data_IF_332056391226
#
_entry.id   IF_332056391226
#
_cell.length_a   1.000
_cell.length_b   1.000
_cell.length_c   1.000
_cell.angle_alpha   90.00
_cell.angle_beta   90.00
_cell.angle_gamma   90.00
#
_symmetry.space_group_name_H-M   'P 1'
#
loop_
_entity.id
_entity.type
_entity.pdbx_description
1 polymer ?
#
# COMPACT_ATOMS: atom_id res chain seq x y z
N UNK A 1 -48.52 -21.29 14.50
CA UNK A 1 -48.44 -20.31 15.97
C UNK A 1 -46.72 -20.54 16.43
N UNK A 2 -46.96 -19.11 16.39
CA UNK A 2 -46.25 -18.26 16.72
C UNK A 2 -44.82 -18.89 18.02
N UNK A 3 -43.08 -18.26 17.40
CA UNK A 3 -42.67 -16.95 17.33
C UNK A 3 -41.54 -17.21 16.89
N UNK A 4 -40.99 -16.25 16.06
CA UNK A 4 -39.57 -15.66 15.37
C UNK A 4 -38.79 -15.03 15.99
N UNK A 5 -37.82 -14.63 16.40
CA UNK A 5 -36.97 -13.35 16.38
C UNK A 5 -35.57 -13.89 17.53
N UNK A 6 -34.54 -13.95 16.75
CA UNK A 6 -33.28 -13.56 17.14
C UNK A 6 -32.19 -13.02 16.07
N UNK A 7 -31.97 -12.15 15.80
CA UNK A 7 -30.78 -11.66 14.91
C UNK A 7 -29.40 -11.39 15.13
N UNK A 8 -28.46 -12.10 14.78
CA UNK A 8 -27.02 -12.20 15.53
C UNK A 8 -26.47 -11.30 15.50
N UNK A 9 -26.88 -9.54 14.72
CA UNK A 9 -26.53 -8.71 14.79
C UNK A 9 -26.21 -7.77 16.17
N UNK A 10 -26.68 -8.06 17.18
CA UNK A 10 -26.63 -6.97 18.15
C UNK A 10 -25.02 -7.51 19.12
N UNK A 11 -24.26 -6.44 18.43
CA UNK A 11 -22.94 -6.56 19.67
C UNK A 11 -22.90 -4.72 19.50
N UNK A 12 -22.61 -4.05 20.86
CA UNK A 12 -22.81 -2.70 21.02
C UNK A 12 -21.88 -1.79 19.62
N UNK A 13 -22.15 -1.35 18.88
CA UNK A 13 -21.68 -0.21 17.86
C UNK A 13 -22.57 0.90 17.31
N UNK A 14 -22.39 2.12 17.68
CA UNK A 14 -23.76 3.10 17.06
C UNK A 14 -23.41 3.24 15.87
N UNK A 15 -24.46 2.13 14.99
CA UNK A 15 -24.97 2.60 13.48
C UNK A 15 -25.81 4.13 13.49
N UNK A 16 -25.27 5.07 12.68
CA UNK A 16 -26.07 6.19 12.55
C UNK A 16 -26.29 5.56 10.95
N UNK A 17 -27.65 6.27 10.41
CA UNK A 17 -28.17 6.02 8.92
C UNK A 17 -28.72 7.55 8.34
N UNK A 18 -28.28 7.76 7.20
CA UNK A 18 -28.56 9.06 6.94
C UNK A 18 -29.16 8.88 5.70
N UNK A 19 -30.85 9.45 5.25
CA UNK A 19 -31.33 9.14 4.18
C UNK A 19 -31.57 10.51 3.63
N UNK A 20 -31.91 9.85 2.00
CA UNK A 20 -32.24 11.10 0.66
C UNK A 20 -32.83 10.55 -0.56
N UNK A 21 -33.84 11.16 -0.96
CA UNK A 21 -34.64 10.58 -1.65
C UNK A 21 -34.27 10.47 -3.37
N UNK A 22 -34.69 9.69 -4.07
CA UNK A 22 -33.94 9.37 -5.47
C UNK A 22 -34.77 10.17 -6.56
N UNK A 23 -33.60 9.61 -7.54
CA UNK A 23 -33.70 9.74 -9.67
C UNK A 23 -32.85 8.78 -9.81
N UNK A 24 -33.06 8.07 -11.18
CA UNK A 24 -32.15 7.26 -11.97
C UNK A 24 -32.50 5.63 -10.99
N UNK A 25 -32.24 4.89 -11.84
CA UNK A 25 -32.21 3.34 -10.68
C UNK A 25 -30.79 3.65 -10.09
N UNK A 26 -30.56 4.11 -9.06
CA UNK A 26 -29.29 4.10 -8.44
C UNK A 26 -29.41 2.84 -7.82
N UNK A 27 -28.33 1.92 -7.99
CA UNK A 27 -27.69 1.26 -7.23
C UNK A 27 -27.53 1.31 -5.95
N UNK A 28 -28.75 1.36 -4.85
CA UNK A 28 -28.59 2.22 -3.43
C UNK A 28 -27.76 1.63 -2.73
N UNK A 29 -26.17 2.65 -2.35
CA UNK A 29 -25.39 1.74 -1.53
C UNK A 29 -25.39 2.66 -0.32
N UNK A 30 -24.98 1.91 0.44
CA UNK A 30 -25.34 2.31 2.56
C UNK A 30 -23.62 2.12 2.85
N UNK A 31 -23.46 3.37 3.33
CA UNK A 31 -21.93 2.74 4.24
C UNK A 31 -21.95 3.27 5.66
N UNK A 32 -21.50 1.92 5.95
CA UNK A 32 -21.42 1.82 7.53
C UNK A 32 -19.95 2.23 7.89
N UNK A 33 -19.80 3.41 9.32
CA UNK A 33 -18.56 3.40 10.08
C UNK A 33 -18.24 2.42 11.01
N UNK A 34 -17.54 1.20 10.71
CA UNK A 34 -16.78 0.75 11.30
C UNK A 34 -15.94 1.11 12.62
N UNK A 35 -15.60 1.15 13.37
CA UNK A 35 -14.48 1.57 15.02
C UNK A 35 -13.82 0.73 15.52
N UNK A 36 -14.41 -0.51 15.54
CA UNK A 36 -14.07 -1.93 16.27
C UNK A 36 -13.83 -2.81 15.92
N UNK A 37 -12.64 -4.22 16.42
CA UNK A 37 -12.86 -5.11 15.52
C UNK A 37 -13.92 -6.36 15.72
N UNK A 38 -14.54 -6.05 16.70
CA UNK A 38 -15.92 -6.63 17.19
C UNK A 38 -16.72 -6.65 15.75
N UNK A 39 -17.28 -4.77 15.74
CA UNK A 39 -17.80 -4.68 14.48
C UNK A 39 -16.89 -5.19 13.03
N UNK A 40 -16.10 -5.32 13.10
CA UNK A 40 -15.22 -5.75 11.53
C UNK A 40 -15.57 -6.91 11.47
N UNK A 41 -15.25 -8.30 12.28
CA UNK A 41 -15.51 -9.35 12.56
C UNK A 41 -16.54 -9.92 11.07
N UNK A 42 -17.78 -9.99 11.45
CA UNK A 42 -19.23 -10.36 10.91
C UNK A 42 -18.67 -10.12 8.84
N UNK A 43 -17.94 -9.26 8.86
CA UNK A 43 -17.42 -8.78 7.35
C UNK A 43 -16.24 -9.18 6.60
N UNK A 44 -15.82 -10.47 7.34
CA UNK A 44 -14.28 -10.83 6.82
C UNK A 44 -14.38 -11.74 5.77
N UNK A 45 -15.39 -12.42 5.68
CA UNK A 45 -15.74 -13.12 4.15
C UNK A 45 -15.83 -11.88 3.28
N UNK A 46 -16.68 -11.17 3.19
CA UNK A 46 -17.07 -10.31 1.95
C UNK A 46 -16.06 -9.48 2.26
N UNK A 47 -15.28 -9.16 2.54
CA UNK A 47 -13.70 -8.25 2.73
C UNK A 47 -12.61 -9.27 1.45
N UNK A 48 -12.56 -10.02 2.03
CA UNK A 48 -11.87 -11.06 1.58
C UNK A 48 -12.43 -11.40 -0.26
N UNK A 49 -13.80 -11.53 -0.25
CA UNK A 49 -14.23 -11.49 -1.61
C UNK A 49 -13.63 -10.19 -2.33
N UNK A 50 -13.76 -8.83 -1.90
CA UNK A 50 -13.87 -7.70 -2.08
C UNK A 50 -12.40 -7.58 -2.71
N UNK A 51 -11.53 -8.41 -2.36
CA UNK A 51 -9.96 -8.40 -2.28
C UNK A 51 -9.74 -8.57 -3.90
N UNK A 52 -11.03 -10.12 -4.44
CA UNK A 52 -10.08 -10.93 -5.56
C UNK A 52 -11.00 -9.93 -6.78
N UNK A 53 -11.66 -9.09 -6.22
CA UNK A 53 -12.39 -8.84 -7.20
C UNK A 53 -12.19 -7.04 -7.31
N UNK A 54 -11.56 -6.10 -6.44
CA UNK A 54 -10.99 -4.71 -6.88
C UNK A 54 -10.94 -4.36 -7.78
N UNK A 55 -11.12 -3.05 -8.39
CA UNK A 55 -10.83 -2.55 -9.50
C UNK A 55 -8.76 -2.14 -9.03
N UNK A 56 -8.37 -2.07 -8.09
CA UNK A 56 -7.02 -1.69 -8.21
C UNK A 56 -6.79 -2.45 -6.89
N UNK A 57 -5.53 -3.07 -7.21
CA UNK A 57 -4.86 -4.34 -5.77
C UNK A 57 -4.21 -3.03 -4.74
N UNK A 58 -4.54 -3.25 -3.73
CA UNK A 58 -4.04 -3.23 -2.96
C UNK A 58 -4.46 -4.05 -1.45
N UNK A 59 -2.76 -5.27 -1.39
CA UNK A 59 -2.65 -6.12 -0.64
C UNK A 59 -2.42 -5.30 1.12
N UNK A 60 -1.71 -3.90 1.24
CA UNK A 60 -2.17 -3.48 2.43
C UNK A 60 -3.52 -3.33 3.02
N UNK A 61 -4.54 -2.94 2.22
CA UNK A 61 -5.70 -3.28 2.90
C UNK A 61 -6.71 -4.40 2.87
N UNK A 62 -6.12 -5.30 2.56
CA UNK A 62 -6.69 -6.84 2.68
C UNK A 62 -6.32 -7.49 3.94
N UNK A 63 -7.78 -8.10 4.53
CA UNK A 63 -7.42 -8.47 5.83
C UNK A 63 -5.99 -9.09 6.08
N UNK A 64 -5.67 -9.43 5.82
CA UNK A 64 -4.26 -10.38 5.87
C UNK A 64 -3.28 -9.77 6.37
N UNK A 65 -3.63 -8.33 5.97
CA UNK A 65 -2.43 -7.18 6.18
C UNK A 65 -2.91 -6.56 7.13
N UNK A 66 -4.52 -6.04 7.03
CA UNK A 66 -4.74 -4.68 7.85
C UNK A 66 -5.33 -5.52 9.44
N UNK A 67 -5.80 -6.54 9.43
CA UNK A 67 -6.68 -7.16 10.51
C UNK A 67 -5.31 -6.64 11.40
N UNK A 68 -3.94 -7.89 11.17
CA UNK A 68 -2.82 -7.80 12.25
C UNK A 68 -2.54 -6.27 12.36
N UNK A 69 -2.46 -5.59 11.71
CA UNK A 69 -2.22 -4.22 12.39
C UNK A 69 -3.19 -3.22 13.22
N UNK A 70 -4.28 -3.68 12.52
CA UNK A 70 -5.31 -3.02 13.89
C UNK A 70 -5.17 -3.82 15.51
N UNK A 71 -5.03 -5.07 15.45
CA UNK A 71 -5.10 -5.96 16.37
C UNK A 71 -4.10 -6.01 17.30
N UNK A 72 -2.48 -5.60 16.57
CA UNK A 72 -1.03 -5.26 17.04
C UNK A 72 -1.33 -3.71 17.77
N UNK A 73 -2.41 -3.15 17.73
CA UNK A 73 -2.28 -1.63 17.78
C UNK A 73 -1.15 -0.53 17.07
N UNK A 74 -0.28 -1.17 15.96
CA UNK A 74 0.27 -0.60 14.80
C UNK A 74 -0.27 0.83 14.66
N UNK A 75 -1.54 0.50 14.19
CA UNK A 75 -2.67 1.78 13.34
C UNK A 75 -3.18 2.55 14.37
N UNK A 76 -3.28 4.08 14.93
CA UNK A 76 -3.20 4.51 15.91
C UNK A 76 -4.92 4.77 16.19
N UNK A 77 -5.03 5.10 17.36
CA UNK A 77 -6.50 4.81 17.80
C UNK A 77 -7.51 5.76 17.22
N UNK A 78 -8.85 5.43 17.16
CA UNK A 78 -9.65 6.49 16.86
C UNK A 78 -9.86 5.92 14.95
N UNK A 79 -8.94 4.92 13.94
CA UNK A 79 -9.18 4.98 12.82
C UNK A 79 -11.02 4.24 12.62
N UNK A 80 -11.34 4.09 11.52
CA UNK A 80 -12.52 4.24 11.44
C UNK A 80 -12.62 2.96 10.06
N UNK A 81 -13.36 2.57 9.58
CA UNK A 81 -13.34 1.88 8.43
C UNK A 81 -14.68 1.84 7.54
N UNK A 82 -14.26 2.51 6.76
CA UNK A 82 -16.05 2.49 5.58
C UNK A 82 -16.46 1.47 4.93
N UNK A 83 -17.61 0.94 5.37
CA UNK A 83 -18.06 -0.12 4.72
C UNK A 83 -18.84 0.21 3.42
N UNK A 84 -18.85 0.18 2.10
CA UNK A 84 -19.72 0.32 1.24
C UNK A 84 -20.32 -0.70 0.42
N UNK A 85 -21.98 -1.06 0.79
CA UNK A 85 -22.40 -2.12 0.59
C UNK A 85 -23.68 -1.52 0.01
N UNK A 86 -23.73 -2.77 -1.13
CA UNK A 86 -24.80 -2.66 -2.14
C UNK A 86 -26.20 -3.14 -1.61
N UNK A 87 -27.19 -2.62 -1.02
CA UNK A 87 -28.70 -2.15 -0.45
C UNK A 87 -29.02 -3.64 -1.42
N UNK A 88 -29.20 -3.82 -2.48
CA UNK A 88 -29.75 -5.16 -3.06
C UNK A 88 -29.33 -6.48 -2.91
N UNK A 89 -27.82 -6.19 -2.71
CA UNK A 89 -27.26 -7.33 -2.53
C UNK A 89 -26.71 -7.24 -1.38
N UNK A 90 -26.86 -6.98 0.47
CA UNK A 90 -26.58 -6.39 1.33
C UNK A 90 -25.24 -7.32 1.66
N UNK A 91 -24.83 -8.81 1.19
CA UNK A 91 -24.29 -9.30 1.57
C UNK A 91 -22.70 -9.19 0.54
N UNK A 92 -22.72 -8.11 -0.23
CA UNK A 92 -21.48 -8.09 -1.08
C UNK A 92 -20.92 -6.72 -1.00
N UNK A 93 -20.12 -6.60 -0.07
CA UNK A 93 -18.98 -5.58 -0.07
C UNK A 93 -18.64 -5.09 -1.45
N UNK A 94 -19.08 -3.51 -2.00
CA UNK A 94 -18.83 -2.70 -2.73
C UNK A 94 -17.81 -1.73 -2.32
N UNK A 95 -17.22 -1.61 -1.38
CA UNK A 95 -16.07 -1.01 -1.16
C UNK A 95 -16.05 -1.14 0.07
N UNK A 96 -14.45 -0.75 0.85
CA UNK A 96 -13.91 -0.98 2.01
C UNK A 96 -12.89 0.35 1.67
N UNK A 97 -12.81 1.63 2.63
CA UNK A 97 -12.22 2.63 2.99
C UNK A 97 -11.85 2.80 4.40
N UNK A 98 -10.29 2.13 4.65
CA UNK A 98 -9.83 2.42 6.10
C UNK A 98 -9.74 4.11 6.41
N UNK A 99 -9.90 4.86 7.11
CA UNK A 99 -9.97 6.49 7.23
C UNK A 99 -9.22 6.12 9.03
N UNK A 100 -8.34 7.22 8.83
CA UNK A 100 -8.21 8.15 9.88
C UNK A 100 -8.17 9.41 10.30
N UNK A 101 -8.17 10.04 11.60
CA UNK A 101 -8.78 11.72 11.57
C UNK A 101 -6.69 11.84 11.67
N UNK A 102 -6.24 12.93 10.95
CA UNK A 102 -5.35 13.56 11.07
C UNK A 102 -5.54 15.30 11.35
N UNK A 103 -4.31 15.61 11.83
CA UNK A 103 -4.50 17.19 11.12
C UNK A 103 -3.68 17.27 9.22
N UNK A 104 -4.06 18.05 8.59
CA UNK A 104 -3.73 18.10 7.38
C UNK A 104 -2.38 18.38 7.45
N UNK A 105 -1.90 19.47 8.11
CA UNK A 105 -1.16 20.29 7.89
C UNK A 105 -0.17 20.61 9.45
N UNK A 106 1.19 20.39 10.13
CA UNK A 106 1.80 20.94 11.54
C UNK A 106 0.97 22.51 11.47
N UNK A 107 0.96 22.97 10.91
CA UNK A 107 0.93 24.55 10.91
C UNK A 107 -0.76 25.07 10.76
N UNK A 108 -1.47 24.13 10.70
CA UNK A 108 -3.04 24.51 10.46
C UNK A 108 -4.06 23.06 11.74
N UNK A 109 -4.67 24.04 12.33
CA UNK A 109 -5.53 22.88 13.38
C UNK A 109 -6.59 21.82 12.79
N UNK A 110 -6.72 22.34 11.67
CA UNK A 110 -7.63 21.57 10.49
C UNK A 110 -7.59 20.35 10.52
N UNK A 111 -8.41 19.25 10.94
CA UNK A 111 -8.44 17.83 10.38
C UNK A 111 -9.07 17.29 9.08
N UNK A 112 -8.39 16.57 8.55
CA UNK A 112 -8.48 15.68 7.37
C UNK A 112 -8.87 14.13 7.87
N UNK A 113 -10.25 13.26 7.35
CA UNK A 113 -9.76 12.04 7.24
C UNK A 113 -8.55 11.51 6.26
N UNK A 114 -7.99 10.66 6.82
CA UNK A 114 -7.02 10.15 5.73
C UNK A 114 -7.03 8.48 5.67
N UNK A 115 -6.77 7.77 4.55
CA UNK A 115 -6.23 6.50 4.87
C UNK A 115 -5.26 6.23 5.46
N UNK A 116 -5.78 5.20 5.97
CA UNK A 116 -5.15 4.39 7.40
C UNK A 116 -3.69 4.06 6.95
N UNK A 117 -2.83 4.31 7.40
CA UNK A 117 -1.22 4.61 7.33
C UNK A 117 -0.30 3.90 8.32
N UNK A 118 0.45 3.12 8.20
CA UNK A 118 1.72 2.71 9.02
C UNK A 118 2.79 2.09 8.63
N UNK A 119 3.70 1.58 8.78
CA UNK A 119 5.48 1.29 8.09
C UNK A 119 5.58 0.00 7.26
N UNK A 120 4.11 -0.53 7.73
CA UNK A 120 3.87 -1.75 6.03
C UNK A 120 3.00 -1.58 5.31
N UNK A 121 2.08 -0.40 5.23
CA UNK A 121 1.02 0.29 4.35
C UNK A 121 1.92 1.33 3.38
N UNK A 122 1.86 0.54 2.27
CA UNK A 122 2.75 1.29 1.20
C UNK A 122 1.86 1.82 -0.47
N UNK A 123 0.47 1.55 -0.27
CA UNK A 123 -0.57 2.01 -0.82
C UNK A 123 -1.49 2.46 -0.12
N UNK A 124 -2.68 2.93 -0.61
CA UNK A 124 -3.72 3.45 0.44
C UNK A 124 -4.50 3.77 -0.11
N UNK A 125 -4.91 2.89 -1.74
CA UNK A 125 -5.89 3.11 -3.05
C UNK A 125 -6.98 2.17 -1.89
N UNK A 126 -8.13 2.80 -2.00
CA UNK A 126 -9.41 2.19 -1.62
C UNK A 126 -9.94 1.21 -2.20
N UNK A 127 -10.23 0.00 -1.36
CA UNK A 127 -10.91 -1.71 -1.84
C UNK A 127 -12.17 -0.97 -2.64
N UNK A 128 -12.29 -0.90 -3.50
CA UNK A 128 -13.58 -0.78 -4.52
C UNK A 128 -13.70 -1.84 -5.43
N UNK A 129 -15.43 -2.51 -5.54
CA UNK A 129 -15.45 -3.59 -6.21
C UNK A 129 -15.59 -3.14 -8.29
N UNK A 130 -14.55 -3.55 -8.80
CA UNK A 130 -14.61 -3.24 -10.26
C UNK A 130 -16.20 -3.00 -10.73
N UNK A 131 -17.01 -4.09 -10.37
CA UNK A 131 -18.50 -4.16 -10.90
C UNK A 131 -19.53 -3.18 -10.33
N UNK A 132 -18.68 -2.28 -9.51
CA UNK A 132 -19.50 -1.77 -8.70
C UNK A 132 -18.96 -0.27 -8.50
N UNK A 133 -17.99 0.58 -9.38
CA UNK A 133 -17.17 0.84 -8.87
C UNK A 133 -17.54 2.08 -8.79
N UNK A 134 -18.25 3.08 -10.23
CA UNK A 134 -19.22 4.30 -9.97
C UNK A 134 -19.86 4.55 -9.14
N UNK A 135 -21.26 3.42 -8.51
CA UNK A 135 -21.86 3.80 -7.63
C UNK A 135 -20.97 3.64 -6.22
N UNK A 136 -20.34 3.05 -5.52
CA UNK A 136 -19.16 3.24 -4.47
C UNK A 136 -18.67 4.47 -4.23
N UNK A 137 -17.80 4.91 -5.58
CA UNK A 137 -17.56 5.89 -5.49
C UNK A 137 -17.98 7.41 -5.00
N UNK A 138 -19.59 7.29 -5.69
CA UNK A 138 -20.35 8.01 -5.76
C UNK A 138 -21.22 8.20 -3.61
N UNK A 139 -20.76 7.05 -3.41
CA UNK A 139 -21.61 6.38 -2.16
C UNK A 139 -20.20 6.54 -1.27
N UNK A 140 -19.28 7.07 -1.45
CA UNK A 140 -18.03 7.73 -0.59
C UNK A 140 -18.04 9.58 -0.90
N UNK A 141 -18.42 9.83 -2.32
CA UNK A 141 -18.74 11.49 -1.98
C UNK A 141 -19.66 11.95 -1.14
N UNK A 142 -21.27 10.88 -1.29
CA UNK A 142 -21.93 10.99 -1.07
C UNK A 142 -21.92 10.84 0.94
N UNK A 143 -21.28 10.37 1.24
CA UNK A 143 -20.61 10.45 2.77
C UNK A 143 -19.45 11.35 2.93
N UNK A 144 -18.76 11.60 2.38
CA UNK A 144 -17.74 12.97 2.99
C UNK A 144 -18.82 14.31 2.32
N UNK A 145 -19.58 14.41 2.18
CA UNK A 145 -21.09 15.32 1.37
C UNK A 145 -21.44 15.83 2.97
N UNK A 146 -21.83 14.18 3.49
CA UNK A 146 -22.71 14.03 5.19
C UNK A 146 -21.45 14.47 6.49
N UNK A 147 -20.39 14.33 5.89
CA UNK A 147 -19.38 14.54 7.03
C UNK A 147 -18.34 16.27 6.35
N UNK A 148 -19.04 16.92 5.84
CA UNK A 148 -18.41 18.09 5.38
C UNK A 148 -17.45 18.92 6.30
N UNK A 149 -17.71 18.84 7.40
CA UNK A 149 -16.95 19.74 8.20
C UNK A 149 -15.25 19.01 8.43
N UNK A 150 -15.08 18.00 7.82
CA UNK A 150 -13.94 17.27 7.52
C UNK A 150 -13.66 16.58 6.39
N UNK A 151 -12.32 17.40 5.55
CA UNK A 151 -12.32 16.70 4.29
C UNK A 151 -11.94 15.79 4.59
N UNK A 152 -11.74 15.02 2.94
CA UNK A 152 -11.10 13.55 3.06
C UNK A 152 -10.36 13.72 2.06
N UNK A 153 -8.53 13.45 2.90
CA UNK A 153 -7.74 13.50 1.89
C UNK A 153 -7.35 12.19 1.62
N UNK A 154 -7.45 11.49 0.18
CA UNK A 154 -7.30 10.46 -0.82
C UNK A 154 -5.40 10.66 -1.02
N UNK A 155 -4.52 10.03 0.00
CA UNK A 155 -3.24 10.37 -0.02
C UNK A 155 -2.55 9.19 -1.07
N UNK A 156 -1.69 9.23 -2.00
CA UNK A 156 -0.77 8.27 -2.83
C UNK A 156 -1.83 7.35 -3.50
N UNK A 157 -3.19 8.49 -4.45
CA UNK A 157 -3.36 7.54 -5.53
C UNK A 157 -2.67 7.26 -6.82
N UNK A 158 -2.74 6.42 -7.50
CA UNK A 158 -1.86 6.22 -8.78
C UNK A 158 -2.49 6.69 -9.67
N UNK A 159 -2.19 7.63 -10.37
CA UNK A 159 -2.85 8.60 -11.40
C UNK A 159 -3.12 8.12 -12.70
N UNK A 160 -2.34 6.52 -12.82
CA UNK A 160 -2.76 6.19 -14.19
C UNK A 160 -3.62 4.93 -14.41
N UNK A 161 -4.36 4.55 -13.04
CA UNK A 161 -4.96 3.47 -12.33
C UNK A 161 -6.75 3.71 -13.19
N UNK A 162 -7.74 3.22 -13.28
CA UNK A 162 -9.25 3.82 -13.38
C UNK A 162 -9.61 4.17 -12.04
N UNK A 163 -9.20 3.83 -11.11
CA UNK A 163 -10.04 4.63 -9.66
C UNK A 163 -9.74 6.07 -9.35
N UNK A 164 -8.55 6.76 -10.37
CA UNK A 164 -8.36 8.23 -10.13
C UNK A 164 -9.26 8.92 -11.28
N UNK A 165 -9.41 8.60 -12.18
CA UNK A 165 -10.41 9.61 -13.66
C UNK A 165 -11.31 9.07 -13.09
N UNK A 166 -11.98 8.38 -12.46
CA UNK A 166 -13.60 7.64 -11.97
C UNK A 166 -13.56 9.01 -10.83
N UNK A 167 -12.93 8.64 -9.53
CA UNK A 167 -13.16 9.71 -8.52
C UNK A 167 -13.18 11.46 -9.30
N UNK A 168 -11.81 11.83 -10.07
CA UNK A 168 -12.16 13.09 -11.18
C UNK A 168 -13.54 13.43 -11.77
N UNK A 169 -13.78 12.35 -12.27
CA UNK A 169 -15.18 12.75 -13.01
C UNK A 169 -16.38 12.41 -11.78
N UNK A 170 -16.68 12.02 -10.77
CA UNK A 170 -17.20 12.29 -9.88
C UNK A 170 -17.43 13.69 -8.81
N UNK A 171 -16.52 13.90 -8.96
CA UNK A 171 -15.81 15.05 -8.16
C UNK A 171 -16.84 16.50 -9.25
N UNK A 172 -16.13 16.56 -10.15
CA UNK A 172 -16.32 16.81 -11.28
C UNK A 172 -18.10 17.02 -11.22
N UNK A 173 -19.23 16.13 -11.52
CA UNK A 173 -20.30 15.97 -11.67
C UNK A 173 -21.22 16.24 -10.18
N UNK A 174 -20.76 16.32 -9.47
CA UNK A 174 -20.99 16.32 -8.03
C UNK A 174 -20.83 17.99 -7.50
N UNK A 175 -20.30 18.64 -8.42
CA UNK A 175 -19.43 20.16 -7.95
C UNK A 175 -18.44 20.32 -6.68
N UNK A 176 -17.76 19.07 -6.15
CA UNK A 176 -17.28 18.75 -5.02
C UNK A 176 -15.89 19.72 -5.04
N UNK A 177 -15.57 20.78 -4.29
CA UNK A 177 -14.13 21.17 -3.91
C UNK A 177 -13.54 20.28 -4.48
N UNK A 178 -11.25 20.38 -4.67
CA UNK A 178 -10.92 19.85 -4.82
C UNK A 178 -9.43 20.18 -4.68
N UNK A 179 -8.18 19.50 -4.12
CA UNK A 179 -6.79 20.11 -4.06
C UNK A 179 -6.08 18.74 -4.54
N UNK A 180 -5.69 18.85 -5.55
CA UNK A 180 -4.47 18.13 -6.09
C UNK A 180 -3.15 18.27 -5.42
N UNK A 181 -2.26 17.22 -4.98
CA UNK A 181 -1.42 17.69 -4.34
C UNK A 181 -0.17 16.23 -3.82
N UNK A 182 1.11 16.85 -3.80
CA UNK A 182 2.09 16.12 -3.33
C UNK A 182 2.20 14.97 -4.49
N UNK A 183 2.63 15.33 -5.96
CA UNK A 183 2.91 14.75 -7.40
C UNK A 183 3.98 14.15 -6.91
N UNK A 184 4.44 12.71 -6.95
CA UNK A 184 5.43 11.62 -7.50
C UNK A 184 5.61 10.40 -7.83
N UNK A 185 6.53 10.08 -8.48
CA UNK A 185 6.97 8.80 -9.43
C UNK A 185 7.62 7.94 -8.11
N UNK A 186 6.87 6.67 -8.29
CA UNK A 186 8.23 5.59 -7.93
C UNK A 186 8.46 4.42 -9.37
N UNK A 187 9.60 3.99 -8.63
CA UNK A 187 9.77 3.34 -9.46
C UNK A 187 9.02 1.75 -9.49
N UNK A 188 9.18 1.13 -10.70
CA UNK A 188 8.04 0.39 -11.78
C UNK A 188 9.06 -0.84 -12.48
N UNK A 189 8.85 -2.29 -11.83
CA UNK A 189 8.99 -2.87 -13.06
C UNK A 189 8.13 -3.77 -13.83
N UNK A 190 8.13 -3.90 -15.26
CA UNK A 190 7.15 -4.44 -16.12
C UNK A 190 8.23 -5.41 -17.29
N UNK A 191 8.03 -6.99 -17.05
CA UNK A 191 8.64 -7.41 -17.57
C UNK A 191 8.33 -7.12 -19.29
N UNK A 192 10.03 -6.79 -19.98
CA UNK A 192 9.97 -6.61 -21.47
C UNK A 192 10.37 -7.73 -22.56
N UNK A 193 10.81 -8.06 -23.22
CA UNK A 193 11.09 -9.21 -24.13
C UNK A 193 12.15 -10.37 -23.66
N UNK A 194 13.17 -9.38 -22.71
CA UNK A 194 13.76 -10.50 -22.00
C UNK A 194 14.58 -9.81 -20.91
N UNK A 195 15.13 -10.59 -20.19
CA UNK A 195 16.04 -9.58 -18.96
C UNK A 195 17.03 -9.10 -19.52
N UNK A 196 17.78 -9.63 -20.31
CA UNK A 196 19.28 -9.12 -20.59
C UNK A 196 19.06 -7.29 -21.64
N UNK A 197 17.91 -7.60 -22.37
CA UNK A 197 17.13 -6.56 -22.91
C UNK A 197 16.84 -5.63 -22.07
N UNK A 198 16.10 -5.86 -21.16
CA UNK A 198 15.75 -4.87 -20.21
C UNK A 198 16.77 -4.56 -19.48
N UNK A 199 17.49 -5.54 -18.95
CA UNK A 199 18.72 -5.00 -17.89
C UNK A 199 19.80 -3.85 -18.49
N UNK A 200 19.94 -4.01 -20.25
CA UNK A 200 20.66 -3.33 -21.14
C UNK A 200 19.77 -2.09 -21.29
N UNK A 201 18.63 -1.77 -21.28
CA UNK A 201 17.97 -0.50 -21.41
C UNK A 201 18.22 0.16 -19.84
N UNK A 202 18.13 -0.16 -18.95
CA UNK A 202 18.24 0.20 -17.67
C UNK A 202 20.02 0.68 -17.01
N UNK A 203 20.75 -0.45 -17.29
CA UNK A 203 21.86 -0.15 -17.00
C UNK A 203 23.15 0.30 -17.95
N UNK A 204 23.91 0.91 -18.08
CA UNK A 204 24.93 1.61 -18.66
C UNK A 204 26.09 -0.07 -18.51
N UNK A 205 26.76 -0.68 -19.98
CA UNK A 205 28.00 -1.50 -20.16
C UNK A 205 28.28 -1.31 -18.96
N UNK A 206 29.38 -0.63 -18.47
CA UNK A 206 30.40 0.06 -17.58
C UNK A 206 29.88 -1.05 -16.08
N UNK A 207 28.84 -0.73 -15.81
CA UNK A 207 27.75 -0.75 -14.24
C UNK A 207 27.48 -2.28 -14.45
N UNK A 208 27.02 -2.92 -15.98
CA UNK A 208 26.92 -3.99 -16.22
C UNK A 208 27.92 -5.09 -15.29
N UNK A 209 29.27 -4.71 -16.20
CA UNK A 209 30.10 -5.56 -15.99
C UNK A 209 30.25 -5.54 -14.37
N UNK A 210 30.60 -4.01 -13.70
CA UNK A 210 30.88 -4.27 -12.59
C UNK A 210 30.13 -5.21 -11.64
N UNK A 211 28.76 -4.84 -11.55
CA UNK A 211 27.65 -5.85 -11.18
C UNK A 211 28.03 -7.36 -11.38
N UNK A 212 28.35 -8.06 -12.06
CA UNK A 212 28.83 -9.35 -12.77
C UNK A 212 30.11 -9.27 -12.30
N UNK A 213 30.97 -9.00 -12.43
CA UNK A 213 32.44 -8.69 -11.31
C UNK A 213 31.95 -9.49 -9.59
N UNK A 214 31.20 -8.04 -9.06
CA UNK A 214 30.83 -7.51 -7.82
C UNK A 214 29.86 -9.47 -7.57
N UNK A 215 28.86 -10.33 -8.31
CA UNK A 215 28.72 -11.13 -8.20
C UNK A 215 29.53 -11.98 -8.18
N UNK A 216 30.52 -12.21 -9.16
CA UNK A 216 31.28 -13.36 -8.75
C UNK A 216 32.77 -13.55 -7.86
N UNK A 217 32.90 -11.78 -7.59
CA UNK A 217 33.80 -12.16 -6.09
C UNK A 217 33.21 -12.03 -4.78
N UNK A 218 31.75 -12.32 -4.72
CA UNK A 218 30.55 -12.43 -3.46
C UNK A 218 30.73 -13.94 -3.58
N UNK A 219 30.59 -14.82 -4.52
CA UNK A 219 31.11 -16.44 -4.70
C UNK A 219 32.31 -17.03 -4.17
N UNK A 220 33.15 -16.07 -4.58
CA UNK A 220 34.57 -16.03 -3.99
C UNK A 220 34.77 -16.78 -2.36
N UNK A 221 33.33 -16.06 -1.43
CA UNK A 221 33.17 -16.25 -0.28
C UNK A 221 32.93 -17.88 -0.08
N UNK A 222 32.25 -18.28 -0.79
CA UNK A 222 31.55 -19.77 -0.53
C UNK A 222 30.64 -20.08 -1.48
N UNK A 223 29.81 -21.16 -1.31
CA UNK A 223 28.75 -21.61 -2.78
C UNK A 223 27.59 -20.54 -2.31
N UNK A 224 27.46 -19.54 -3.16
CA UNK A 224 26.53 -18.56 -3.65
C UNK A 224 25.43 -19.18 -4.07
N UNK A 225 24.40 -19.35 -3.93
CA UNK A 225 22.87 -19.56 -4.68
C UNK A 225 21.72 -18.65 -4.35
N UNK A 226 20.81 -18.15 -5.97
CA UNK A 226 20.11 -17.67 -5.45
C UNK A 226 18.66 -18.56 -5.38
N UNK A 227 18.34 -18.24 -3.65
CA UNK A 227 16.71 -19.50 -3.58
C UNK A 227 15.61 -18.32 -3.48
N UNK A 228 14.57 -19.01 -3.86
CA UNK A 228 13.05 -18.87 -3.62
C UNK A 228 12.47 -19.63 -2.77
N UNK A 229 11.39 -19.31 -1.99
CA UNK A 229 10.35 -20.06 -1.10
C UNK A 229 9.74 -20.89 -2.37
N UNK A 230 9.29 -22.15 -2.01
CA UNK A 230 9.18 -22.72 -2.62
C UNK A 230 7.60 -22.97 -2.45
N UNK A 231 6.36 -23.52 -3.58
CA UNK A 231 4.80 -23.54 -2.97
C UNK A 231 5.29 -24.53 -2.09
N UNK A 232 4.07 -24.61 -0.49
CA UNK A 232 4.30 -25.22 0.36
C UNK A 232 5.56 -25.77 1.69
N UNK A 233 6.44 -25.29 1.02
CA UNK A 233 7.61 -24.80 1.85
C UNK A 233 7.50 -24.37 3.62
N UNK A 234 7.99 -24.51 4.08
CA UNK A 234 7.73 -24.02 5.41
C UNK A 234 8.52 -22.61 5.70
N UNK A 235 7.45 -21.40 5.86
CA UNK A 235 7.79 -20.02 5.49
C UNK A 235 8.22 -18.88 7.05
N UNK A 236 7.84 -20.26 8.21
CA UNK A 236 8.33 -19.47 9.61
C UNK A 236 9.85 -19.37 9.10
N UNK A 237 10.85 -20.44 8.93
CA UNK A 237 12.20 -20.41 8.84
C UNK A 237 12.76 -19.04 7.94
N UNK A 238 12.34 -18.75 6.75
CA UNK A 238 12.17 -17.37 6.35
C UNK A 238 12.02 -16.57 7.05
N UNK A 239 11.27 -16.25 7.32
CA UNK A 239 10.81 -15.18 8.41
C UNK A 239 12.10 -14.91 9.77
N UNK A 240 12.23 -15.73 10.12
CA UNK A 240 13.15 -15.76 11.12
C UNK A 240 14.54 -15.26 10.69
N UNK A 241 14.80 -15.96 9.26
CA UNK A 241 16.10 -15.44 8.91
C UNK A 241 15.53 -13.86 8.48
N UNK A 242 14.62 -13.62 7.75
CA UNK A 242 14.52 -12.31 7.10
C UNK A 242 15.05 -11.15 8.74
N UNK A 243 13.75 -11.07 9.45
CA UNK A 243 14.01 -10.70 10.82
C UNK A 243 15.56 -10.58 11.67
N UNK A 244 16.01 -11.84 11.29
CA UNK A 244 17.19 -11.67 12.06
C UNK A 244 18.50 -10.80 10.72
N UNK A 245 18.27 -10.76 10.24
CA UNK A 245 19.14 -10.57 8.84
C UNK A 245 18.99 -8.41 8.97
N UNK A 246 18.00 -8.55 8.65
CA UNK A 246 17.25 -7.04 9.38
C UNK A 246 17.61 -6.06 10.36
N UNK A 247 17.12 -7.02 11.25
CA UNK A 247 17.53 -6.51 12.79
C UNK A 247 19.45 -6.41 13.09
N UNK A 248 20.11 -7.07 12.30
CA UNK A 248 21.89 -6.64 12.15
C UNK A 248 22.34 -6.20 11.24
N UNK A 249 21.03 -5.39 10.33
CA UNK A 249 21.63 -4.23 9.37
C UNK A 249 21.39 -3.23 10.05
N UNK A 250 21.43 -1.50 9.07
CA UNK A 250 20.34 -0.54 9.23
C UNK A 250 19.91 -0.33 10.05
N UNK A 251 18.69 -1.11 9.39
CA UNK A 251 16.97 -0.79 10.59
C UNK A 251 17.56 -0.93 12.07
N UNK A 252 18.53 -2.27 12.27
CA UNK A 252 18.53 -2.65 13.73
C UNK A 252 19.20 -1.08 13.98
N UNK A 253 20.25 -0.43 13.69
CA UNK A 253 21.00 0.22 14.34
C UNK A 253 20.25 1.32 14.39
N UNK A 254 19.05 1.82 13.15
CA UNK A 254 18.01 2.88 13.02
C UNK A 254 17.02 3.00 14.58
N UNK A 255 16.71 1.56 14.77
CA UNK A 255 16.11 1.20 16.00
C UNK A 255 14.33 1.03 14.84
N UNK A 256 14.32 0.75 13.30
CA UNK A 256 13.45 0.57 12.72
C UNK A 256 13.26 -0.94 12.06
N UNK A 257 14.11 -1.89 12.59
CA UNK A 257 13.62 -3.62 12.22
C UNK A 257 12.31 -4.10 12.78
N UNK A 258 12.10 -4.96 12.08
CA UNK A 258 11.03 -5.83 12.41
C UNK A 258 10.96 -6.25 13.50
N UNK A 259 12.50 -6.58 14.35
CA UNK A 259 12.57 -7.17 15.20
C UNK A 259 12.70 -6.18 16.35
N UNK A 260 12.60 -5.10 16.27
CA UNK A 260 12.87 -4.03 17.39
C UNK A 260 11.63 -3.57 18.20
N UNK A 261 10.12 -3.94 17.99
CA UNK A 261 9.05 -4.58 18.65
C UNK A 261 8.32 -5.87 18.16
N UNK A 262 7.78 -6.47 19.18
CA UNK A 262 6.86 -7.53 19.23
C UNK A 262 5.69 -7.30 18.58
N UNK A 263 5.31 -6.35 18.32
CA UNK A 263 3.75 -6.68 18.15
C UNK A 263 4.09 -5.97 16.45
N UNK A 264 5.36 -5.14 16.15
CA UNK A 264 5.72 -5.01 14.29
C UNK A 264 6.09 -6.80 14.20
N UNK A 265 7.05 -7.15 14.79
CA UNK A 265 7.12 -8.81 14.67
C UNK A 265 6.39 -9.86 14.33
N UNK A 266 4.86 -9.98 14.82
CA UNK A 266 3.32 -10.68 14.89
C UNK A 266 2.77 -10.34 13.72
N UNK A 267 2.87 -8.82 13.72
CA UNK A 267 2.12 -8.39 12.21
C UNK A 267 2.50 -8.80 11.31
N UNK A 268 4.27 -9.02 11.09
CA UNK A 268 5.17 -9.50 9.95
C UNK A 268 4.26 -10.98 9.65
N UNK A 269 4.59 -11.53 10.88
CA UNK A 269 4.94 -13.17 10.68
C UNK A 269 3.52 -13.39 9.94
N UNK A 270 2.53 -12.93 10.61
CA UNK A 270 0.74 -12.96 10.59
C UNK A 270 0.48 -12.64 8.91
N UNK A 271 0.87 -11.87 8.65
CA UNK A 271 0.74 -10.94 7.25
C UNK A 271 1.71 -11.91 6.21
N UNK A 272 2.88 -12.63 6.38
CA UNK A 272 3.42 -13.43 5.86
C UNK A 272 2.65 -14.79 5.33
N UNK A 273 2.45 -15.19 6.96
CA UNK A 273 1.76 -16.53 6.98
C UNK A 273 0.46 -16.93 5.83
N UNK A 274 -0.47 -15.72 6.05
CA UNK A 274 -1.44 -15.18 5.39
C UNK A 274 -1.77 -15.40 3.97
N UNK A 275 -0.32 -14.92 3.66
CA UNK A 275 -0.21 -14.28 2.12
C UNK A 275 0.58 -15.71 1.09
N UNK A 276 1.05 -16.43 2.18
CA UNK A 276 1.93 -17.43 1.86
C UNK A 276 0.98 -19.07 1.63
N UNK A 277 0.03 -19.20 2.57
CA UNK A 277 -1.10 -19.91 2.64
C UNK A 277 -2.24 -19.64 1.37
N UNK A 278 -2.62 -18.21 0.93
CA UNK A 278 -3.04 -18.18 -0.85
C UNK A 278 -2.11 -18.00 -1.81
N UNK A 279 -0.83 -18.29 -1.81
CA UNK A 279 0.22 -18.26 -2.87
C UNK A 279 0.86 -17.10 -3.35
N UNK A 280 0.24 -16.37 -2.57
CA UNK A 280 0.44 -14.25 -2.91
C UNK A 280 1.21 -14.23 -2.28
N UNK A 281 2.47 -14.72 -2.05
CA UNK A 281 3.53 -14.43 -1.29
C UNK A 281 4.71 -14.62 -2.37
N UNK A 282 5.85 -13.79 -2.48
CA UNK A 282 7.29 -14.08 -3.22
C UNK A 282 8.47 -13.80 -1.90
N UNK A 283 9.03 -14.68 -1.67
CA UNK A 283 10.11 -14.78 -0.85
C UNK A 283 11.62 -15.16 -1.40
N UNK A 284 12.33 -14.06 -1.60
CA UNK A 284 13.75 -14.80 -2.58
C UNK A 284 15.06 -14.25 -2.18
N UNK A 285 15.85 -15.00 -2.05
CA UNK A 285 17.46 -15.02 -0.97
C UNK A 285 18.78 -14.85 -1.70
N UNK A 286 19.47 -14.32 -2.06
CA UNK A 286 20.96 -14.86 -2.13
C UNK A 286 21.69 -15.55 -0.91
N UNK A 287 21.92 -16.55 -0.64
CA UNK A 287 22.97 -17.57 0.28
C UNK A 287 24.20 -18.22 -0.20
N UNK A 288 25.19 -17.76 0.70
CA UNK A 288 26.40 -18.09 1.22
C UNK A 288 26.86 -19.04 2.03
N UNK A 289 27.53 -19.77 1.77
CA UNK A 289 27.35 -21.15 2.38
C UNK A 289 25.82 -21.40 3.37
N UNK A 290 24.38 -21.83 2.77
CA UNK A 290 23.65 -21.69 3.84
C UNK A 290 22.75 -20.68 4.07
N UNK A 291 24.20 -19.52 4.50
CA UNK A 291 23.53 -18.13 5.17
C UNK A 291 22.94 -17.48 4.57
N UNK A 292 21.63 -16.44 4.79
CA UNK A 292 21.25 -15.60 4.08
C UNK A 292 22.44 -14.14 3.97
N UNK A 293 22.48 -13.83 2.48
CA UNK A 293 23.39 -12.49 2.62
C UNK A 293 22.52 -11.31 1.99
N UNK A 294 21.22 -11.89 1.18
CA UNK A 294 20.09 -11.03 1.02
C UNK A 294 18.95 -11.64 0.90
N UNK A 295 17.89 -11.16 1.61
CA UNK A 295 16.63 -11.35 1.47
C UNK A 295 15.13 -10.48 0.88
N UNK A 296 14.70 -11.23 0.27
CA UNK A 296 13.20 -9.71 -0.09
C UNK A 296 11.79 -11.04 -0.01
N UNK A 297 11.10 -10.06 0.47
CA UNK A 297 9.67 -10.44 0.43
C UNK A 297 9.21 -9.65 -0.30
N UNK A 298 8.40 -10.16 -1.27
CA UNK A 298 7.27 -9.55 -2.08
C UNK A 298 5.89 -9.89 -2.07
N UNK A 299 4.16 -9.03 -1.91
CA UNK A 299 3.25 -9.54 -1.83
C UNK A 299 2.56 -9.11 -3.20
N UNK A 300 1.73 -9.89 -3.69
CA UNK A 300 0.98 -10.30 -4.30
C UNK A 300 -0.43 -9.82 -4.52
N UNK A 301 -1.29 -9.27 -5.14
CA UNK A 301 -2.46 -8.66 -5.49
C UNK A 301 -3.20 -9.28 -5.30
N UNK A 302 -4.55 -9.58 -4.03
CA UNK A 302 -6.01 -10.51 -4.48
C UNK A 302 -6.65 -10.59 -6.00
N UNK A 303 -6.37 -9.68 -6.55
CA UNK A 303 -7.41 -9.33 -7.62
C UNK A 303 -6.43 -9.56 -9.11
N UNK A 304 -6.80 -10.09 -10.33
CA UNK A 304 -6.87 -9.70 -11.27
C UNK A 304 -5.36 -8.86 -11.93
N UNK A 305 -4.52 -9.73 -12.40
CA UNK A 305 -2.98 -8.78 -13.17
C UNK A 305 -2.45 -9.42 -12.07
N UNK A 306 -1.92 -10.18 -11.02
CA UNK A 306 -0.42 -10.54 -10.63
C UNK A 306 0.47 -9.48 -10.75
N UNK A 307 -0.48 -8.31 -9.56
CA UNK A 307 0.31 -6.54 -9.69
C UNK A 307 1.38 -6.99 -8.08
N UNK A 308 2.58 -7.52 -8.51
CA UNK A 308 3.48 -7.55 -6.96
C UNK A 308 4.03 -6.35 -6.44
N UNK A 309 4.23 -6.48 -5.48
CA UNK A 309 4.55 -5.11 -4.31
C UNK A 309 5.97 -5.41 -3.47
N UNK A 310 6.87 -4.51 -3.81
CA UNK A 310 7.82 -4.64 -3.54
C UNK A 310 8.00 -4.17 -1.96
N UNK A 311 7.49 -5.60 -0.94
CA UNK A 311 7.46 -5.12 0.79
C UNK A 311 8.43 -4.69 1.50
N UNK A 312 9.43 -5.64 2.07
CA UNK A 312 11.03 -5.63 2.34
C UNK A 312 11.79 -6.32 2.02
N UNK A 313 13.72 -5.44 1.83
CA UNK A 313 14.00 -5.69 1.44
C UNK A 313 15.36 -5.76 2.44
N UNK A 314 16.38 -6.84 2.86
CA UNK A 314 17.44 -6.46 3.78
C UNK A 314 18.67 -7.14 3.00
N UNK A 315 19.65 -7.22 3.87
CA UNK A 315 21.11 -7.69 3.69
C UNK A 315 22.20 -7.62 4.26
N UNK A 316 23.07 -8.38 4.49
CA UNK A 316 23.96 -8.51 5.32
C UNK A 316 25.31 -7.35 5.02
N UNK A 317 25.49 -6.50 5.26
CA UNK A 317 26.52 -5.47 5.56
C UNK A 317 27.92 -5.90 5.61
N UNK A 318 28.24 -6.99 5.84
CA UNK A 318 29.62 -7.64 5.57
C UNK A 318 29.73 -7.48 3.91
N UNK A 319 28.76 -7.92 3.51
CA UNK A 319 28.93 -7.76 1.87
C UNK A 319 28.81 -6.69 1.15
N UNK A 320 28.84 -5.57 1.53
CA UNK A 320 28.06 -4.23 1.15
C UNK A 320 29.05 -4.00 0.11
N UNK A 321 30.13 -3.90 0.00
CA UNK A 321 30.97 -3.91 -1.14
C UNK A 321 30.61 -4.70 -2.56
N UNK A 322 29.95 -5.79 -2.18
CA UNK A 322 29.36 -6.50 -3.41
C UNK A 322 27.63 -6.44 -4.05
N UNK A 323 27.25 -5.51 -3.19
CA UNK A 323 25.87 -4.93 -3.26
C UNK A 323 25.02 -6.10 -3.44
N UNK A 324 24.79 -6.79 -2.16
CA UNK A 324 24.20 -8.28 -2.36
C UNK A 324 22.10 -7.95 -2.75
N UNK A 325 21.63 -6.52 -2.17
CA UNK A 325 20.62 -6.34 -2.46
C UNK A 325 20.44 -6.19 -4.13
N UNK A 326 21.48 -5.43 -4.64
CA UNK A 326 21.57 -4.90 -6.01
C UNK A 326 21.31 -6.67 -6.64
N UNK A 327 22.23 -7.46 -6.11
CA UNK A 327 22.41 -8.68 -7.16
C UNK A 327 20.85 -9.35 -6.67
N UNK A 328 20.29 -9.25 -5.53
CA UNK A 328 18.89 -9.82 -5.58
C UNK A 328 17.66 -9.62 -6.21
N UNK A 329 17.90 -7.78 -6.32
CA UNK A 329 16.78 -7.13 -7.67
C UNK A 329 17.24 -7.59 -9.02
N UNK A 330 18.63 -7.60 -9.04
CA UNK A 330 18.87 -8.63 -10.55
C UNK A 330 18.42 -10.26 -10.82
N UNK A 331 18.48 -10.76 -9.90
CA UNK A 331 17.60 -11.78 -10.17
C UNK A 331 16.15 -11.86 -9.80
N UNK A 332 15.60 -10.81 -9.16
CA UNK A 332 14.37 -10.88 -9.60
C UNK A 332 13.60 -10.29 -10.56
N UNK A 333 14.50 -9.30 -11.25
CA UNK A 333 14.17 -9.36 -12.60
C UNK A 333 14.34 -9.94 -13.59
N UNK A 334 15.51 -11.30 -13.37
CA UNK A 334 15.79 -12.10 -13.92
C UNK A 334 14.04 -13.35 -14.17
N UNK A 335 13.76 -13.09 -12.94
CA UNK A 335 12.84 -14.24 -12.35
C UNK A 335 11.48 -13.78 -13.14
N UNK A 336 11.12 -12.56 -13.16
CA UNK A 336 9.91 -12.05 -13.77
C UNK A 336 10.16 -12.14 -14.90
N UNK A 337 11.22 -12.25 -16.38
CA UNK A 337 11.43 -12.41 -17.31
C UNK A 337 11.51 -13.72 -17.42
N UNK A 338 11.02 -14.81 -16.71
CA UNK A 338 10.99 -16.57 -16.80
C UNK A 338 9.33 -16.59 -17.10
N UNK A 339 9.93 -18.21 -17.59
CA UNK A 339 8.40 -18.70 -17.61
C UNK A 339 7.66 -19.17 -16.59
N UNK A 340 7.94 -18.90 -15.19
CA UNK A 340 7.84 -19.53 -13.90
C UNK A 340 7.34 -17.98 -13.05
N UNK A 341 6.93 -16.68 -14.00
CA UNK A 341 6.83 -15.49 -13.28
C UNK A 341 5.45 -15.01 -12.64
N UNK A 342 6.04 -15.43 -11.24
CA UNK A 342 4.36 -15.05 -10.60
C UNK A 342 4.06 -13.71 -10.36
N UNK A 343 4.48 -12.65 -10.91
CA UNK A 343 4.06 -11.77 -11.47
C UNK A 343 4.75 -10.74 -12.73
N UNK A 344 3.50 -10.16 -13.19
CA UNK A 344 4.04 -9.05 -14.81
C UNK A 344 4.11 -8.01 -14.36
N UNK A 345 4.19 -7.32 -13.29
CA UNK A 345 3.83 -5.54 -12.57
C UNK A 345 4.65 -6.13 -11.52
N UNK A 346 5.26 -5.32 -10.99
CA UNK A 346 5.86 -4.89 -9.43
C UNK A 346 6.12 -3.29 -9.04
N UNK A 347 5.08 -2.91 -8.40
CA UNK A 347 5.34 -1.64 -7.53
C UNK A 347 6.82 -2.11 -7.02
N UNK A 348 7.31 -0.62 -6.81
CA UNK A 348 8.97 -1.13 -5.48
C UNK A 348 8.44 -0.51 -4.20
N UNK A 349 7.21 0.10 -4.14
CA UNK A 349 6.97 0.47 -2.44
C UNK A 349 7.86 1.23 -2.12
N UNK A 350 9.00 1.63 -2.52
CA UNK A 350 10.19 2.46 -2.80
C UNK A 350 9.68 4.01 -2.32
N UNK A 351 10.26 4.91 -1.72
CA UNK A 351 10.12 6.91 -1.72
C UNK A 351 10.76 6.83 -3.18
N UNK A 352 10.80 7.67 -3.18
CA UNK A 352 11.05 8.32 -4.65
C UNK A 352 12.36 9.09 -4.34
N UNK A 353 13.46 8.62 -5.80
CA UNK A 353 14.87 9.18 -5.74
C UNK A 353 15.43 7.71 -4.66
N UNK A 354 14.71 6.46 -4.27
CA UNK A 354 15.30 5.92 -3.70
C UNK A 354 16.88 5.11 -4.82
N UNK A 355 17.79 5.28 -4.10
CA UNK A 355 19.44 4.96 -4.90
C UNK A 355 19.18 3.80 -5.72
N UNK A 356 18.56 2.54 -5.47
CA UNK A 356 18.95 1.46 -6.05
C UNK A 356 17.92 0.94 -7.43
N UNK A 357 16.98 1.28 -6.52
CA UNK A 357 15.45 0.53 -7.54
C UNK A 357 15.55 1.74 -8.42
N UNK A 358 15.53 2.75 -8.61
CA UNK A 358 15.26 4.04 -9.53
C UNK A 358 15.81 3.57 -10.85
N UNK A 359 17.07 3.39 -10.87
CA UNK A 359 18.06 2.84 -11.67
C UNK A 359 18.08 1.62 -12.62
N UNK A 360 17.00 0.65 -11.52
CA UNK A 360 17.18 -0.62 -12.16
C UNK A 360 15.75 -0.96 -12.81
N UNK A 361 15.02 -0.46 -12.29
CA UNK A 361 13.35 -0.53 -12.25
C UNK A 361 13.02 0.57 -13.55
N UNK A 362 13.08 0.32 -14.75
CA UNK A 362 12.75 1.45 -15.72
C UNK A 362 11.47 1.83 -15.96
N UNK A 363 10.35 1.59 -15.12
CA UNK A 363 8.56 2.21 -15.46
C UNK A 363 9.14 2.89 -14.89
N UNK A 364 7.57 4.12 -14.38
CA UNK A 364 7.27 5.09 -13.80
C UNK A 364 5.28 5.01 -13.63
N UNK A 365 5.48 4.23 -12.12
CA UNK A 365 4.31 4.56 -11.36
C UNK A 365 3.71 5.77 -10.78
N UNK A 366 3.12 7.00 -11.62
CA UNK A 366 3.17 8.21 -10.86
C UNK A 366 1.53 8.37 -9.55
N UNK A 367 2.34 8.61 -8.85
CA UNK A 367 1.11 9.27 -7.87
C UNK A 367 0.80 10.24 -7.39
N UNK A 368 -0.21 10.70 -6.98
CA UNK A 368 -1.02 11.93 -6.20
C UNK A 368 -1.73 12.05 -5.31
N UNK A 369 -2.09 13.28 -4.41
CA UNK A 369 -2.65 12.84 -3.25
C UNK A 369 -4.09 13.98 -3.88
N UNK A 370 -5.29 13.32 -3.49
CA UNK A 370 -6.48 14.51 -3.17
C UNK A 370 -7.38 15.01 -2.66
N UNK A 371 -7.07 16.16 -1.96
CA UNK A 371 -7.81 16.31 -1.03
C UNK A 371 -8.99 16.58 -1.61
N UNK A 372 -10.69 16.14 -0.99
CA UNK A 372 -11.44 16.38 -0.98
C UNK A 372 -12.52 17.40 -0.29
N UNK A 373 -13.09 17.96 -0.32
CA UNK A 373 -14.27 19.29 0.36
C UNK A 373 -15.47 18.50 0.19
N UNK A 374 -16.76 18.95 0.97
CA UNK A 374 -17.50 19.24 0.82
C UNK A 374 -18.08 20.07 -0.29
N UNK A 375 -19.49 20.37 -0.99
CA UNK A 375 -19.82 21.22 -1.84
C UNK A 375 -20.72 22.78 -1.03
N UNK A 376 -20.18 23.27 -1.95
CA UNK A 376 -20.32 24.67 -1.54
C UNK A 376 -19.24 25.67 -1.04
N UNK A 377 -19.89 26.84 -0.58
CA UNK A 377 -18.80 28.08 -0.13
C UNK A 377 -18.38 27.88 1.14
N UNK A 378 -18.61 26.64 2.03
CA UNK A 378 -17.51 26.21 3.24
C UNK A 378 -16.45 25.71 2.44
N UNK A 379 -16.99 24.57 2.19
CA UNK A 379 -16.34 23.33 1.69
C UNK A 379 -14.98 24.28 0.71
N UNK A 380 -15.30 24.75 -0.20
CA UNK A 380 -14.34 25.67 -1.05
C UNK A 380 -13.50 26.28 -0.63
N UNK A 381 -14.32 27.42 0.73
CA UNK A 381 -12.98 27.97 1.59
C UNK A 381 -11.89 27.02 2.45
N UNK A 382 -12.29 25.81 2.81
CA UNK A 382 -11.33 25.01 3.34
C UNK A 382 -10.25 24.28 2.76
N UNK A 383 -10.80 24.24 1.61
CA UNK A 383 -9.98 23.59 0.45
C UNK A 383 -8.94 24.50 0.00
N UNK A 384 -9.32 25.96 -0.14
CA UNK A 384 -8.35 26.70 -0.71
C UNK A 384 -7.76 27.54 0.72
N UNK A 385 -7.76 27.60 1.94
CA UNK A 385 -6.92 27.31 3.27
C UNK A 385 -5.65 26.94 3.40
N UNK A 386 -6.21 25.44 3.34
CA UNK A 386 -5.48 24.13 3.09
C UNK A 386 -4.34 24.08 2.42
N UNK A 387 -4.80 24.98 0.72
CA UNK A 387 -3.96 24.88 -0.33
C UNK A 387 -2.88 26.06 -0.09
N UNK A 388 -3.36 26.83 0.36
CA UNK A 388 -2.54 27.92 0.89
C UNK A 388 -1.30 27.82 1.92
N UNK A 389 -2.06 27.04 2.77
CA UNK A 389 -1.12 26.92 3.68
C UNK A 389 -0.01 25.19 3.41
N UNK A 390 -0.02 24.72 2.72
CA UNK A 390 0.85 23.91 2.07
C UNK A 390 1.85 24.50 1.43
N UNK A 391 0.90 25.98 0.18
CA UNK A 391 2.24 26.39 -0.49
C UNK A 391 3.12 26.91 0.34
N UNK A 392 2.11 27.42 1.33
CA UNK A 392 3.05 28.67 2.19
C UNK A 392 4.58 27.78 2.99
N UNK A 393 4.32 26.71 3.66
CA UNK A 393 4.96 25.80 4.28
C UNK A 393 6.39 25.34 3.17
N UNK A 394 5.99 25.01 1.99
CA UNK A 394 6.66 24.38 1.05
C UNK A 394 7.84 25.78 0.97
N UNK A 395 7.67 27.10 0.81
CA UNK A 395 8.50 28.62 0.80
C UNK A 395 9.18 28.41 2.02
N UNK A 396 8.74 28.04 2.99
CA UNK A 396 9.61 28.58 4.20
C UNK A 396 10.80 27.16 4.53
N UNK A 397 10.20 25.80 4.04
CA UNK A 397 10.70 24.68 4.23
C UNK A 397 12.23 24.44 3.28
N UNK A 398 11.63 25.00 1.86
CA UNK A 398 12.53 25.17 0.85
C UNK A 398 13.55 26.56 0.89
N UNK A 399 13.49 27.33 1.98
CA UNK A 399 14.47 28.34 2.59
C UNK A 399 15.39 27.85 3.54
N UNK A 400 14.88 26.86 4.15
CA UNK A 400 15.91 26.25 5.37
C UNK A 400 16.22 24.97 4.67
N UNK A 401 16.29 24.79 3.93
CA UNK A 401 17.14 23.71 3.16
C UNK A 401 18.31 24.71 2.21
N UNK A 402 18.45 25.79 1.87
CA UNK A 402 19.15 26.27 1.17
C UNK A 402 20.11 27.22 2.20
N UNK A 403 19.98 27.14 3.33
CA UNK A 403 20.69 27.81 4.64
C UNK A 403 21.40 26.51 5.03
N UNK A 404 21.23 25.42 4.98
CA UNK A 404 22.24 24.38 5.21
C UNK A 404 23.32 23.26 3.61
N UNK A 405 23.32 24.26 2.88
CA UNK A 405 24.45 23.32 1.98
C UNK A 405 25.52 24.64 2.01
N UNK A 406 25.68 25.49 2.42
CA UNK A 406 26.88 26.51 3.40
C UNK A 406 27.78 25.92 4.39
N UNK A 407 28.49 24.43 3.98
CA UNK A 407 29.61 24.14 5.30
C UNK A 407 30.08 22.95 4.71
N UNK A 408 31.39 23.20 4.50
CA UNK A 408 32.24 22.30 3.66
C UNK A 408 32.39 20.47 3.54
#
# INVERSE_FOLDING_TARGET
MLWPGQDPRAADGTVRTGNCAPDIEAVAMQVFEIDSMAGLRPWFPQWEALAQRCLVPNPFYERGALVPALEEGIVAAGWRILLIVDSDAPDRLAGLVPIERRRFHPLVPQAVWRPVAHDYAFCSVPLIDRERADAAVDALLRWVRANGSVPLDLVDLPVDEPITPLLHAHLRRQHMPRLVHNPRDRAACRPGASAEAYLAGALRKKRRKELARQYRRLGEHGRLECRRLAPGEDVHGWVEQFVALEAAGWKGRNGTAIAARSSHHHLFERLVEDFHAKGRIDICGLFLDDQPVALKCNLVGACEGRTGFAFKIAYDERFERYSPGVQLEIEQIVHMHGPDAAMNWMDSCASSQHFMIDRLWTERRRFSSILVGAPGIRGRSTIKALEGAAALHRIYAGRDSQQGEEQP
#
